data_IF_633596843799
#
_entry.id   IF_633596843799
#
_cell.length_a   1.000
_cell.length_b   1.000
_cell.length_c   1.000
_cell.angle_alpha   90.00
_cell.angle_beta   90.00
_cell.angle_gamma   90.00
#
_symmetry.space_group_name_H-M   'P 1'
#
loop_
_entity.id
_entity.type
_entity.pdbx_description
1 polymer ?
#
# COMPACT_ATOMS: atom_id res chain seq x y z
N UNK A 1 12.65 0.64 0.96
CA UNK A 1 12.30 0.13 2.77
C UNK A 1 13.46 -0.97 3.04
N UNK A 2 14.45 -0.64 3.75
CA UNK A 2 15.17 -1.55 4.14
C UNK A 2 14.84 -2.28 5.27
N UNK A 3 15.68 -3.59 6.13
CA UNK A 3 14.99 -4.42 7.15
C UNK A 3 15.74 -3.25 8.36
N UNK A 4 16.51 -2.79 7.65
CA UNK A 4 17.27 -2.07 8.84
C UNK A 4 17.13 -0.97 9.22
N UNK A 5 15.85 -0.35 8.69
CA UNK A 5 13.98 0.68 9.21
C UNK A 5 13.27 0.29 9.94
N UNK A 6 13.48 -1.49 10.58
CA UNK A 6 12.74 -2.10 11.72
C UNK A 6 13.76 -2.50 12.50
N UNK A 7 12.72 -2.21 13.84
CA UNK A 7 13.24 -2.76 15.53
C UNK A 7 12.23 -3.05 16.02
N UNK A 8 12.75 -4.59 16.74
CA UNK A 8 11.76 -5.58 17.52
C UNK A 8 12.52 -5.08 19.01
N UNK A 9 11.63 -4.23 19.92
CA UNK A 9 11.96 -4.42 21.50
C UNK A 9 10.98 -5.63 21.82
N UNK A 10 11.54 -6.41 22.92
CA UNK A 10 10.57 -7.43 24.10
C UNK A 10 10.74 -6.50 25.33
N UNK A 11 9.73 -6.22 25.41
CA UNK A 11 9.31 -5.40 27.20
C UNK A 11 8.83 -6.91 27.94
N UNK A 12 9.32 -6.88 28.68
CA UNK A 12 9.49 -8.03 29.62
C UNK A 12 9.39 -7.10 31.03
N UNK A 13 8.70 -7.94 32.32
CA UNK A 13 8.44 -7.62 33.62
C UNK A 13 10.03 -7.02 34.04
N UNK A 14 10.09 -5.86 34.67
CA UNK A 14 8.80 -5.18 35.80
C UNK A 14 8.12 -4.21 34.97
N UNK A 15 8.24 -4.13 33.77
CA UNK A 15 7.66 -3.02 32.80
C UNK A 15 6.33 -2.69 32.48
N UNK A 16 5.90 -4.55 32.29
CA UNK A 16 4.94 -4.47 31.70
C UNK A 16 3.92 -5.72 32.81
N UNK A 17 2.92 -5.57 32.39
CA UNK A 17 2.34 -6.98 32.96
C UNK A 17 1.74 -8.31 32.57
N UNK A 18 2.09 -7.97 30.99
CA UNK A 18 2.54 -9.44 30.39
C UNK A 18 3.88 -9.61 29.10
N UNK A 19 4.72 -10.11 28.91
CA UNK A 19 5.41 -9.80 27.99
C UNK A 19 4.87 -8.97 26.75
N UNK A 20 5.84 -7.95 26.07
CA UNK A 20 5.00 -7.62 25.23
C UNK A 20 6.55 -7.76 23.66
N UNK A 21 5.97 -7.81 22.34
CA UNK A 21 6.94 -7.35 21.59
C UNK A 21 6.81 -6.36 20.71
N UNK A 22 7.04 -5.32 20.90
CA UNK A 22 6.86 -3.93 20.28
C UNK A 22 7.68 -4.09 19.07
N UNK A 23 7.18 -3.52 17.86
CA UNK A 23 7.90 -3.13 16.47
C UNK A 23 7.47 -1.95 15.91
N UNK A 24 9.01 -1.35 15.81
CA UNK A 24 9.08 0.00 15.42
C UNK A 24 9.50 0.27 13.68
N UNK A 25 8.71 1.20 12.89
CA UNK A 25 9.42 1.46 12.07
C UNK A 25 10.14 2.93 12.06
N UNK A 26 11.31 3.62 11.29
CA UNK A 26 11.98 4.70 11.60
C UNK A 26 11.93 4.95 12.93
N UNK A 27 11.52 4.33 13.84
CA UNK A 27 11.22 4.99 15.43
C UNK A 27 10.21 5.57 16.01
N UNK A 28 9.03 5.01 15.31
CA UNK A 28 7.61 5.21 15.50
C UNK A 28 7.32 3.77 16.10
N UNK A 29 6.38 3.78 16.79
CA UNK A 29 5.94 1.93 17.07
C UNK A 29 4.44 1.99 16.18
N UNK A 30 4.35 0.91 15.25
CA UNK A 30 3.64 0.53 14.57
C UNK A 30 2.79 -0.77 15.23
N UNK A 31 3.23 -1.93 15.53
CA UNK A 31 2.65 -2.91 16.12
C UNK A 31 3.17 -3.39 17.33
N UNK A 32 2.22 -4.03 18.29
CA UNK A 32 2.65 -4.62 19.26
C UNK A 32 2.27 -6.11 19.30
N UNK A 33 2.58 -6.93 19.84
CA UNK A 33 2.43 -8.24 20.04
C UNK A 33 2.27 -8.95 21.56
N UNK A 34 1.23 -8.88 22.04
CA UNK A 34 1.43 -9.60 23.67
C UNK A 34 1.16 -10.97 23.26
N UNK A 35 2.04 -11.50 24.36
CA UNK A 35 1.87 -13.06 24.87
C UNK A 35 0.50 -12.70 26.12
N UNK A 36 -0.23 -12.90 25.73
CA UNK A 36 -1.41 -13.60 26.92
C UNK A 36 -1.53 -14.97 27.67
N UNK A 37 -1.91 -15.32 28.72
CA UNK A 37 -1.83 -16.63 29.31
C UNK A 37 -3.32 -17.16 29.11
N UNK A 38 -3.67 -18.26 28.84
CA UNK A 38 -2.15 -19.34 28.47
C UNK A 38 -1.65 -19.06 27.15
N UNK A 39 -0.74 -18.93 26.41
CA UNK A 39 -0.60 -19.05 24.84
C UNK A 39 -1.31 -18.55 24.09
N UNK A 40 -1.98 -17.26 24.39
CA UNK A 40 -2.79 -16.73 22.88
C UNK A 40 -1.89 -15.16 22.65
N UNK A 41 -2.20 -15.01 21.10
CA UNK A 41 -1.60 -14.11 21.24
C UNK A 41 -2.50 -12.90 20.48
N UNK A 42 -2.24 -11.62 21.18
CA UNK A 42 -2.83 -10.58 20.37
C UNK A 42 -1.82 -9.33 19.60
N UNK A 43 -2.67 -8.91 18.80
CA UNK A 43 -2.27 -7.93 17.80
C UNK A 43 -2.42 -6.64 18.35
N UNK A 44 -1.61 -5.44 18.08
CA UNK A 44 -2.23 -4.48 18.83
C UNK A 44 -1.63 -3.20 17.45
N UNK A 45 -2.01 -2.61 17.50
CA UNK A 45 -2.09 -1.70 15.82
C UNK A 45 -1.99 -0.08 16.72
N UNK A 46 -0.86 0.16 16.40
CA UNK A 46 -0.28 1.74 17.11
C UNK A 46 -1.38 2.69 15.94
N UNK A 47 -2.59 3.15 16.63
CA UNK A 47 -3.02 4.35 16.13
C UNK A 47 -2.67 5.35 16.55
N UNK A 48 -2.04 6.18 15.38
CA UNK A 48 -1.07 7.57 16.05
C UNK A 48 -1.94 8.48 16.62
N UNK A 49 -3.37 9.10 16.32
CA UNK A 49 -4.17 10.00 16.53
C UNK A 49 -4.40 10.28 18.21
N UNK A 50 -4.83 8.99 19.06
CA UNK A 50 -5.58 8.99 20.25
C UNK A 50 -4.80 8.08 21.45
N UNK A 51 -3.72 7.22 21.25
CA UNK A 51 -3.68 6.62 22.08
C UNK A 51 -3.99 5.61 22.54
N UNK A 52 -5.01 5.56 21.76
CA UNK A 52 -5.89 3.83 21.68
C UNK A 52 -5.30 2.92 20.56
N UNK A 53 -5.37 1.47 21.08
CA UNK A 53 -4.50 0.58 20.19
C UNK A 53 -5.94 -0.14 19.47
N UNK A 54 -6.11 -0.78 18.59
CA UNK A 54 -6.50 -1.47 17.67
C UNK A 54 -6.36 -3.21 17.90
N UNK A 55 -7.19 -3.72 18.84
CA UNK A 55 -6.54 -5.06 19.28
C UNK A 55 -7.57 -6.27 18.41
N UNK A 56 -7.00 -7.57 18.29
CA UNK A 56 -7.29 -8.37 17.55
C UNK A 56 -6.64 -9.60 18.10
N UNK A 57 -6.92 -10.57 18.00
CA UNK A 57 -6.32 -12.08 18.12
C UNK A 57 -5.07 -11.92 16.61
N UNK A 58 -4.15 -12.98 17.28
CA UNK A 58 -3.23 -12.49 15.77
C UNK A 58 -3.28 -13.53 14.60
N UNK A 59 -4.19 -14.06 14.64
CA UNK A 59 -4.70 -15.14 13.35
C UNK A 59 -5.44 -14.98 12.13
N UNK A 60 -6.33 -13.95 13.65
CA UNK A 60 -8.01 -13.19 12.80
C UNK A 60 -6.75 -11.83 12.06
N UNK A 61 -6.17 -11.43 12.67
CA UNK A 61 -5.57 -9.92 12.34
C UNK A 61 -4.78 -10.34 10.84
N UNK A 62 -3.84 -11.66 10.79
CA UNK A 62 -2.87 -12.10 9.82
C UNK A 62 -4.70 -12.97 8.61
N UNK A 63 -5.39 -13.13 9.14
CA UNK A 63 -5.72 -13.71 8.03
C UNK A 63 -7.30 -12.77 6.96
N UNK A 64 -7.48 -11.51 8.08
CA UNK A 64 -8.13 -10.38 7.18
C UNK A 64 -7.14 -9.57 6.52
N UNK A 65 -5.40 -9.22 7.06
CA UNK A 65 -4.69 -8.64 5.76
C UNK A 65 -3.99 -9.21 4.88
N UNK A 66 -4.05 -10.88 4.91
CA UNK A 66 -3.49 -11.69 3.47
C UNK A 66 -4.96 -11.48 2.97
N UNK A 67 -6.22 -11.93 2.75
CA UNK A 67 -7.45 -11.56 2.23
C UNK A 67 -7.43 -10.03 1.63
N UNK A 68 -6.92 -9.03 2.41
CA UNK A 68 -7.07 -7.82 1.63
C UNK A 68 -5.87 -7.26 0.60
N UNK A 69 -4.94 -8.08 0.72
CA UNK A 69 -3.53 -8.27 0.27
C UNK A 69 -4.35 -8.97 -1.40
N UNK A 70 -4.56 -10.13 -0.94
CA UNK A 70 -5.37 -11.37 -2.47
C UNK A 70 -6.52 -10.13 -3.29
N UNK A 71 -7.32 -9.46 -2.37
CA UNK A 71 -8.40 -9.14 -3.17
C UNK A 71 -7.80 -7.70 -4.23
N UNK A 72 -6.30 -6.84 -3.58
CA UNK A 72 -6.19 -6.18 -4.08
C UNK A 72 -5.07 -6.05 -5.39
N UNK A 73 -4.42 -7.53 -5.57
CA UNK A 73 -3.70 -7.90 -6.06
C UNK A 73 -4.56 -8.22 -7.45
N UNK A 74 -6.01 -8.83 -7.42
CA UNK A 74 -6.29 -8.81 -8.90
C UNK A 74 -6.69 -7.84 -9.54
N UNK A 75 -6.43 -6.35 -8.81
CA UNK A 75 -6.72 -4.70 -9.23
C UNK A 75 -5.37 -4.42 -9.63
N UNK A 76 -4.34 -4.93 -9.89
CA UNK A 76 -2.93 -4.94 -10.22
C UNK A 76 -2.48 -5.26 -11.34
N UNK A 77 -2.36 -4.38 -12.56
CA UNK A 77 -2.21 -4.67 -13.98
C UNK A 77 -1.36 -5.98 -13.50
N UNK A 78 -1.27 -7.10 -14.76
CA UNK A 78 -0.54 -8.13 -14.95
C UNK A 78 1.09 -7.40 -15.43
N UNK A 79 1.91 -7.80 -15.42
CA UNK A 79 3.17 -7.74 -15.68
C UNK A 79 3.29 -7.11 -17.54
N UNK A 80 2.75 -7.91 -18.23
CA UNK A 80 2.60 -7.16 -19.54
C UNK A 80 1.48 -6.35 -19.53
N UNK A 81 0.75 -6.20 -18.89
CA UNK A 81 -0.07 -4.45 -19.09
C UNK A 81 0.61 -3.46 -18.32
N UNK A 82 1.38 -3.63 -17.47
CA UNK A 82 2.29 -2.83 -16.57
C UNK A 82 3.41 -2.64 -17.80
N UNK A 83 4.02 -3.36 -18.42
CA UNK A 83 4.51 -3.01 -19.56
C UNK A 83 4.51 -2.21 -20.90
N UNK A 84 3.10 -2.54 -20.61
CA UNK A 84 2.56 -1.70 -22.42
C UNK A 84 2.27 -0.19 -21.61
N UNK A 85 2.02 -0.22 -20.44
CA UNK A 85 1.64 1.22 -19.83
C UNK A 85 2.86 2.25 -20.15
N UNK A 86 4.10 1.20 -19.52
CA UNK A 86 5.49 2.23 -18.96
C UNK A 86 6.20 2.26 -20.76
N UNK A 87 5.87 1.56 -21.53
CA UNK A 87 5.93 1.78 -22.91
C UNK A 87 5.42 3.18 -23.38
N UNK A 88 4.19 2.77 -23.17
CA UNK A 88 2.89 4.34 -23.81
C UNK A 88 3.40 5.35 -23.17
N UNK A 89 4.02 5.24 -22.15
CA UNK A 89 4.34 6.63 -21.26
C UNK A 89 5.88 6.85 -21.58
N UNK A 90 6.74 6.15 -22.17
CA UNK A 90 8.11 6.49 -22.76
C UNK A 90 7.65 7.08 -24.06
N UNK A 91 7.07 6.41 -24.70
CA UNK A 91 6.45 7.31 -26.33
C UNK A 91 5.79 8.42 -26.10
N UNK A 92 5.10 8.59 -24.89
CA UNK A 92 4.40 10.28 -25.02
C UNK A 92 5.59 10.97 -24.21
N UNK A 93 6.39 10.78 -23.37
CA UNK A 93 7.80 11.58 -22.81
C UNK A 93 8.73 11.98 -24.00
N UNK A 94 8.79 11.10 -25.06
CA UNK A 94 9.41 11.60 -26.17
C UNK A 94 8.97 12.04 -27.41
N UNK A 95 7.34 11.65 -27.60
CA UNK A 95 6.61 12.34 -28.34
C UNK A 95 6.56 13.89 -28.27
N UNK A 96 7.45 14.05 -29.62
CA UNK A 96 7.33 15.73 -30.21
C UNK A 96 7.09 15.15 -31.71
N UNK A 97 5.49 15.82 -31.74
CA UNK A 97 5.21 15.76 -32.91
C UNK A 97 5.41 16.63 -33.98
N UNK A 98 5.24 16.44 -34.94
CA UNK A 98 5.84 17.63 -36.14
C UNK A 98 4.47 18.51 -36.30
N UNK A 99 4.29 19.69 -37.13
CA UNK A 99 3.51 20.59 -36.62
C UNK A 99 2.46 19.90 -37.89
N UNK A 100 2.77 18.93 -38.62
CA UNK A 100 1.54 18.05 -39.56
C UNK A 100 0.83 16.80 -38.85
N UNK A 101 1.56 16.17 -37.77
CA UNK A 101 1.03 15.29 -37.21
C UNK A 101 -0.43 15.98 -35.84
N UNK A 102 -0.04 17.19 -34.77
CA UNK A 102 -0.42 18.34 -34.35
C UNK A 102 -1.84 18.21 -35.24
N UNK A 103 -1.89 18.96 -36.06
CA UNK A 103 -2.58 19.50 -37.25
C UNK A 103 -3.85 18.13 -37.41
N UNK A 104 -3.14 17.25 -37.86
CA UNK A 104 -3.82 16.15 -38.10
C UNK A 104 -4.90 15.35 -37.18
N UNK A 105 -3.97 15.80 -35.79
CA UNK A 105 -4.85 15.09 -34.42
C UNK A 105 -6.16 16.20 -34.15
N UNK A 106 -5.65 17.42 -34.36
CA UNK A 106 -6.42 18.64 -34.10
C UNK A 106 -7.64 18.26 -34.91
N UNK A 107 -7.69 18.34 -36.31
CA UNK A 107 -8.83 18.12 -37.30
C UNK A 107 -9.91 16.66 -36.67
N UNK A 108 -9.02 15.72 -36.57
CA UNK A 108 -9.79 14.07 -35.74
C UNK A 108 -10.75 15.12 -34.45
N UNK A 109 -9.56 15.46 -33.44
CA UNK A 109 -10.56 15.81 -32.10
C UNK A 109 -11.87 16.87 -33.07
N UNK A 110 -11.25 17.48 -34.05
CA UNK A 110 -12.60 18.70 -33.96
C UNK A 110 -14.05 18.27 -34.42
N UNK A 111 -13.67 16.85 -35.15
CA UNK A 111 -14.32 16.24 -36.29
C UNK A 111 -15.33 15.31 -34.85
N UNK A 112 -14.77 14.98 -34.16
CA UNK A 112 -15.47 13.93 -33.32
C UNK A 112 -16.15 14.79 -32.40
N UNK A 113 -16.05 16.85 -31.95
CA UNK A 113 -16.40 17.09 -31.62
C UNK A 113 -17.62 17.56 -31.49
N UNK A 114 -17.57 17.92 -33.00
CA UNK A 114 -18.79 17.95 -33.81
C UNK A 114 -19.89 16.97 -34.38
N UNK A 115 -19.35 15.69 -34.28
CA UNK A 115 -20.49 14.54 -34.28
C UNK A 115 -20.90 14.09 -32.86
N UNK A 116 -20.31 14.42 -31.47
CA UNK A 116 -20.94 14.58 -30.27
C UNK A 116 -21.59 15.17 -29.74
N UNK A 117 -21.00 16.54 -29.66
CA UNK A 117 -21.67 17.64 -29.18
C UNK A 117 -21.60 19.44 -30.23
N UNK A 118 -21.91 18.94 -31.39
CA UNK A 118 -22.36 19.49 -32.39
C UNK A 118 -23.76 19.61 -33.16
#
# INVERSE_FOLDING_TARGET
MSREDWEIIIADVPDQEEPEAEVYYKNEQWVGISMEFPNTFTVKFCNKDEGNYWEFTYDEAMEILQEAKNRLAKLQRTPEEQAEYEARQKELANFNPTPEKTAEYERKMEEQRKKYYG
#
